data_IF_127786930978
#
_entry.id   IF_127786930978
#
_cell.length_a   1.000
_cell.length_b   1.000
_cell.length_c   1.000
_cell.angle_alpha   90.00
_cell.angle_beta   90.00
_cell.angle_gamma   90.00
#
_symmetry.space_group_name_H-M   'P 1'
#
loop_
_entity.id
_entity.type
_entity.pdbx_description
1 polymer ?
#
# COMPACT_ATOMS: atom_id res chain seq x y z
N UNK A 1 22.33 35.42 -54.96
CA UNK A 1 23.49 35.33 -54.73
C UNK A 1 23.86 36.30 -53.84
N UNK A 2 23.81 34.85 -52.77
CA UNK A 2 24.99 34.96 -51.51
C UNK A 2 24.61 34.36 -50.30
N UNK A 3 25.56 33.22 -49.79
CA UNK A 3 25.53 31.97 -48.77
C UNK A 3 25.38 32.75 -47.25
N UNK A 4 25.39 32.11 -46.25
CA UNK A 4 26.31 31.48 -45.89
C UNK A 4 26.13 30.37 -44.32
N UNK A 5 26.39 29.63 -44.26
CA UNK A 5 26.56 28.59 -42.99
C UNK A 5 27.20 29.51 -42.06
N UNK A 6 27.00 29.74 -40.49
CA UNK A 6 27.92 29.87 -39.56
C UNK A 6 28.00 28.35 -38.95
N UNK A 7 29.50 27.70 -38.35
CA UNK A 7 29.42 26.95 -37.76
C UNK A 7 29.62 27.37 -36.30
N UNK A 8 28.91 26.56 -35.12
CA UNK A 8 29.37 27.05 -33.90
C UNK A 8 30.57 26.29 -33.07
N UNK A 9 31.15 26.38 -32.66
CA UNK A 9 32.37 25.97 -31.90
C UNK A 9 32.15 25.16 -30.92
N UNK A 10 32.84 23.86 -30.73
CA UNK A 10 32.91 22.80 -29.52
C UNK A 10 33.75 23.28 -28.71
N UNK A 11 33.73 24.17 -27.33
CA UNK A 11 34.52 23.92 -26.47
C UNK A 11 34.93 23.18 -25.29
N UNK A 12 35.96 22.91 -25.56
CA UNK A 12 36.93 21.60 -24.68
C UNK A 12 37.20 22.81 -23.33
N UNK A 13 36.68 22.02 -22.20
CA UNK A 13 36.61 22.88 -20.78
C UNK A 13 37.47 21.80 -20.60
N UNK A 14 38.81 21.25 -19.70
CA UNK A 14 39.57 21.09 -19.21
C UNK A 14 39.92 21.55 -17.96
N UNK A 15 40.10 20.15 -16.97
CA UNK A 15 40.63 20.05 -15.56
C UNK A 15 39.68 21.17 -14.29
N UNK A 16 40.16 20.31 -13.31
CA UNK A 16 40.14 20.63 -11.66
C UNK A 16 40.71 18.54 -11.53
N UNK A 17 41.83 18.83 -10.74
CA UNK A 17 41.11 17.21 -9.96
C UNK A 17 41.81 17.89 -8.56
N UNK A 18 41.14 17.08 -8.00
CA UNK A 18 41.32 17.34 -6.17
C UNK A 18 39.96 17.30 -5.73
N UNK A 19 39.45 16.77 -4.04
CA UNK A 19 40.04 16.18 -3.30
C UNK A 19 39.64 15.32 -2.90
N UNK A 20 40.23 14.23 -2.52
CA UNK A 20 39.96 13.09 -1.54
C UNK A 20 39.76 13.53 -0.53
N UNK A 21 39.12 13.29 0.00
CA UNK A 21 37.80 13.31 1.59
C UNK A 21 37.00 12.49 2.03
N UNK A 22 37.70 11.46 2.39
CA UNK A 22 37.54 9.95 2.49
C UNK A 22 36.63 10.26 4.01
N UNK A 23 35.07 10.86 4.55
CA UNK A 23 34.69 10.46 5.58
C UNK A 23 33.95 9.39 5.20
N UNK A 24 34.57 7.89 6.13
CA UNK A 24 33.63 6.89 6.29
C UNK A 24 32.34 7.41 7.39
N UNK A 25 31.49 7.75 7.11
CA UNK A 25 30.55 7.58 8.12
C UNK A 25 30.11 6.40 8.16
N UNK A 26 30.44 5.49 9.44
CA UNK A 26 29.96 4.37 9.92
C UNK A 26 28.49 5.05 10.51
N UNK A 27 27.16 4.81 9.71
CA UNK A 27 26.24 4.73 10.26
C UNK A 27 25.90 3.59 10.11
N UNK A 28 25.57 3.43 11.53
CA UNK A 28 24.91 2.19 12.46
C UNK A 28 23.51 2.14 11.05
N UNK A 29 23.84 0.66 11.21
CA UNK A 29 22.51 0.02 10.63
C UNK A 29 21.85 -0.29 11.90
N UNK A 30 21.01 0.44 12.01
CA UNK A 30 19.48 0.16 12.93
C UNK A 30 18.83 -1.36 12.18
N UNK A 31 18.51 -2.31 12.20
CA UNK A 31 17.40 -2.46 10.93
C UNK A 31 16.57 -2.27 11.86
N UNK A 32 16.07 -1.24 10.94
CA UNK A 32 14.58 -0.83 10.59
C UNK A 32 13.76 -2.02 10.97
N UNK A 33 13.21 -2.28 11.58
CA UNK A 33 11.91 -3.43 12.15
C UNK A 33 11.12 -2.84 11.33
N UNK A 34 10.70 -3.52 10.05
CA UNK A 34 9.46 -3.69 9.46
C UNK A 34 8.28 -3.53 10.21
N UNK A 35 7.56 -2.90 10.32
CA UNK A 35 5.95 -3.80 10.83
C UNK A 35 5.92 -5.07 11.10
N UNK A 36 5.56 -5.38 11.93
CA UNK A 36 5.15 -6.86 12.10
C UNK A 36 3.98 -7.00 11.24
N UNK A 37 3.63 -8.48 11.02
CA UNK A 37 2.07 -8.11 10.50
C UNK A 37 0.80 -8.42 11.84
N UNK A 38 0.10 -8.02 11.53
CA UNK A 38 -0.77 -7.48 12.51
C UNK A 38 -1.56 -8.92 12.82
N UNK A 39 -1.79 -9.23 13.92
CA UNK A 39 -2.23 -10.12 14.66
C UNK A 39 -3.84 -9.17 15.10
N UNK A 40 -4.88 -9.94 14.35
CA UNK A 40 -6.12 -9.53 14.99
C UNK A 40 -7.17 -10.55 15.77
N UNK A 41 -7.25 -10.45 16.63
CA UNK A 41 -8.20 -10.89 17.83
C UNK A 41 -8.64 -12.71 17.68
N UNK A 42 -8.05 -13.53 17.59
CA UNK A 42 -8.05 -14.89 17.00
C UNK A 42 -8.88 -15.98 18.33
N UNK A 43 -8.63 -16.85 17.63
CA UNK A 43 -8.14 -18.05 18.64
C UNK A 43 -7.18 -17.83 19.25
N UNK A 44 -6.92 -17.67 20.55
CA UNK A 44 -6.21 -16.85 21.49
C UNK A 44 -4.64 -17.93 21.38
N UNK A 45 -3.64 -17.16 20.50
CA UNK A 45 -2.36 -17.52 20.44
C UNK A 45 -2.15 -17.78 18.38
N UNK A 46 -3.10 -17.80 17.80
CA UNK A 46 -2.91 -17.79 16.06
C UNK A 46 -2.52 -16.39 15.11
N UNK A 47 -2.23 -16.26 14.47
CA UNK A 47 -1.27 -14.98 13.56
C UNK A 47 -1.54 -15.76 12.07
N UNK A 48 -1.64 -15.25 11.30
CA UNK A 48 -1.55 -15.27 9.70
C UNK A 48 -0.75 -14.19 9.12
N UNK A 49 0.10 -14.37 8.42
CA UNK A 49 1.35 -13.61 7.34
C UNK A 49 1.00 -13.75 6.23
N UNK A 50 0.88 -12.86 5.30
CA UNK A 50 0.88 -12.15 4.07
C UNK A 50 2.01 -11.32 3.46
N UNK A 51 2.57 -12.47 2.25
CA UNK A 51 3.54 -12.07 1.69
C UNK A 51 3.33 -12.08 0.23
N UNK A 52 3.92 -11.05 -0.34
CA UNK A 52 4.16 -10.72 -2.13
C UNK A 52 5.82 -10.49 -2.06
N UNK A 53 5.70 -10.73 -3.15
CA UNK A 53 7.37 -10.97 -3.62
C UNK A 53 7.06 -9.83 -5.39
N UNK A 54 8.07 -9.04 -5.05
CA UNK A 54 7.68 -7.59 -6.64
C UNK A 54 8.07 -8.55 -7.81
N UNK A 55 7.14 -8.54 -8.65
CA UNK A 55 7.17 -8.75 -9.83
C UNK A 55 5.61 -10.25 -9.68
N UNK A 56 5.49 -10.71 -8.62
CA UNK A 56 4.78 -11.81 -8.55
C UNK A 56 3.35 -11.79 -8.38
N UNK A 57 2.47 -12.46 -9.01
CA UNK A 57 0.57 -12.20 -8.88
C UNK A 57 -0.11 -12.57 -8.47
N UNK A 58 0.39 -13.49 -7.57
CA UNK A 58 -0.20 -14.32 -6.05
C UNK A 58 0.46 -13.39 -4.63
N UNK A 59 -0.28 -13.33 -3.66
CA UNK A 59 0.05 -13.60 -2.53
C UNK A 59 0.43 -14.71 -1.70
N UNK A 60 1.36 -15.00 -1.37
CA UNK A 60 1.15 -16.26 -0.47
C UNK A 60 1.18 -15.53 1.42
N UNK A 61 0.75 -16.86 1.57
CA UNK A 61 -0.03 -16.65 3.16
C UNK A 61 0.35 -17.68 4.07
N UNK A 62 0.57 -17.68 4.90
CA UNK A 62 0.82 -19.07 5.92
C UNK A 62 0.51 -17.97 7.35
N UNK A 63 -0.46 -19.31 8.25
CA UNK A 63 -1.30 -18.96 9.77
C UNK A 63 -0.83 -19.92 10.16
N UNK A 64 0.36 -19.22 11.41
CA UNK A 64 1.06 -20.14 12.64
C UNK A 64 0.46 -20.02 13.83
N UNK A 65 0.90 -20.25 14.97
CA UNK A 65 0.31 -19.70 16.35
C UNK A 65 -0.04 -21.27 17.15
N UNK A 66 -0.45 -20.96 18.46
CA UNK A 66 -0.83 -21.94 18.95
C UNK A 66 -2.26 -22.08 18.98
N UNK A 67 -3.17 -23.15 18.94
CA UNK A 67 -4.15 -24.06 18.67
C UNK A 67 -4.86 -24.78 19.76
N UNK A 68 -3.97 -24.77 20.70
CA UNK A 68 -4.48 -25.28 21.80
C UNK A 68 -4.02 -27.01 21.76
N UNK A 69 -3.43 -27.49 20.69
CA UNK A 69 -2.71 -28.76 20.90
C UNK A 69 -1.19 -28.35 20.84
N UNK A 70 -0.65 -27.29 20.41
CA UNK A 70 0.67 -27.15 20.50
C UNK A 70 0.87 -25.69 19.48
N UNK A 71 2.75 -25.68 19.24
CA UNK A 71 2.93 -24.19 18.56
C UNK A 71 3.08 -24.85 17.12
N UNK A 72 2.49 -24.17 16.50
CA UNK A 72 2.94 -24.31 14.95
C UNK A 72 2.16 -23.76 13.64
N UNK A 73 2.38 -23.95 12.48
CA UNK A 73 2.20 -23.55 10.88
C UNK A 73 1.15 -24.40 10.91
N UNK A 74 -0.22 -24.10 10.84
CA UNK A 74 -1.35 -24.81 10.22
C UNK A 74 -2.14 -24.72 8.96
N UNK A 75 -1.70 -23.89 8.35
CA UNK A 75 -2.14 -24.01 6.66
C UNK A 75 -1.58 -22.80 6.24
N UNK A 76 -1.39 -22.89 5.14
CA UNK A 76 -0.22 -21.82 3.83
C UNK A 76 -0.76 -22.05 2.58
N UNK A 77 -0.77 -20.90 1.54
CA UNK A 77 -2.05 -20.93 0.53
C UNK A 77 -1.44 -19.88 -0.76
N UNK A 78 -1.83 -19.76 -1.48
CA UNK A 78 -1.52 -18.55 -2.40
C UNK A 78 -3.13 -18.21 -2.99
N UNK A 79 -3.48 -16.94 -3.04
CA UNK A 79 -4.73 -16.18 -3.36
C UNK A 79 -3.82 -15.35 -4.39
N UNK A 80 -5.08 -15.50 -5.82
CA UNK A 80 -4.47 -14.74 -6.90
C UNK A 80 -5.52 -15.84 -8.32
N UNK A 81 -4.69 -15.65 -9.64
CA UNK A 81 -4.22 -14.58 -9.87
C UNK A 81 -4.60 -13.02 -9.86
N UNK A 82 -3.49 -12.22 -9.69
CA UNK A 82 -3.59 -10.98 -10.32
C UNK A 82 -3.29 -10.03 -11.16
N UNK A 83 -3.61 -9.13 -11.50
CA UNK A 83 -2.54 -8.18 -12.17
C UNK A 83 -1.17 -7.57 -12.16
N UNK A 84 -1.34 -6.65 -10.81
CA UNK A 84 -0.41 -6.05 -9.78
C UNK A 84 -0.77 -5.97 -8.61
N UNK A 85 -0.54 -7.09 -7.45
CA UNK A 85 -0.75 -6.81 -6.37
C UNK A 85 0.09 -6.04 -5.12
N UNK A 86 -0.77 -4.61 -4.99
CA UNK A 86 0.39 -3.79 -4.46
C UNK A 86 0.04 -3.34 -2.98
N UNK A 87 -0.77 -3.95 -2.38
CA UNK A 87 -1.16 -3.67 -0.90
C UNK A 87 -1.88 -4.71 -0.39
N UNK A 88 -2.01 -5.46 0.60
CA UNK A 88 -2.77 -6.34 1.98
C UNK A 88 -3.68 -5.46 2.92
N UNK A 89 -4.40 -5.38 3.04
CA UNK A 89 -5.45 -4.88 4.19
C UNK A 89 -6.33 -6.16 4.85
N UNK A 90 -6.09 -6.29 6.24
CA UNK A 90 -6.98 -7.07 7.06
C UNK A 90 -8.20 -6.39 7.60
N UNK A 91 -9.40 -7.02 7.08
CA UNK A 91 -10.26 -6.23 8.13
C UNK A 91 -11.04 -7.75 8.46
N UNK A 92 -11.08 -7.84 9.74
CA UNK A 92 -11.99 -8.60 11.07
C UNK A 92 -11.10 -10.16 10.32
N UNK A 93 -12.66 -10.43 9.69
CA UNK A 93 -12.31 -12.09 8.98
C UNK A 93 -11.75 -11.89 7.76
N UNK A 94 -11.74 -10.69 6.90
CA UNK A 94 -11.13 -10.33 5.47
C UNK A 94 -10.18 -9.97 5.20
N UNK A 95 -9.42 -11.03 3.88
CA UNK A 95 -8.37 -10.14 3.33
C UNK A 95 -8.39 -9.32 1.82
N UNK A 96 -7.80 -8.46 2.16
CA UNK A 96 -8.36 -7.33 0.98
C UNK A 96 -6.90 -7.08 0.03
N UNK A 97 -6.69 -7.95 -1.11
CA UNK A 97 -5.85 -7.15 -1.94
C UNK A 97 -6.21 -6.01 -2.68
N UNK A 98 -5.57 -5.09 -2.64
CA UNK A 98 -5.38 -3.68 -3.70
C UNK A 98 -4.82 -4.52 -4.93
N UNK A 99 -5.36 -4.46 -6.40
CA UNK A 99 -4.70 -4.75 -7.54
C UNK A 99 -4.63 -3.50 -8.23
N UNK A 100 -3.50 -2.85 -8.40
CA UNK A 100 -3.39 -1.69 -9.44
C UNK A 100 -3.69 -2.23 -10.52
N UNK A 101 -3.95 -3.32 -11.32
CA UNK A 101 -4.07 -3.70 -12.24
C UNK A 101 -2.76 -3.51 -13.79
N UNK A 102 -3.06 -4.23 -14.70
CA UNK A 102 -2.21 -4.06 -15.73
C UNK A 102 -2.94 -3.51 -17.02
N UNK A 103 -2.04 -2.42 -17.66
CA UNK A 103 -2.95 -1.78 -18.67
C UNK A 103 -2.59 -2.82 -20.25
N UNK A 104 -1.36 -3.12 -19.97
CA UNK A 104 -0.82 -4.07 -21.13
C UNK A 104 -2.06 -5.39 -21.00
N UNK A 105 -2.74 -5.86 -20.14
CA UNK A 105 -4.11 -6.86 -20.17
C UNK A 105 -5.43 -6.21 -20.42
N UNK A 106 -5.49 -4.80 -20.23
CA UNK A 106 -6.66 -4.11 -19.96
C UNK A 106 -7.13 -4.40 -18.74
N UNK A 107 -6.67 -4.63 -17.60
CA UNK A 107 -6.98 -4.96 -16.51
C UNK A 107 -6.89 -3.95 -15.94
N UNK A 108 -8.24 -3.31 -15.46
CA UNK A 108 -8.26 -2.29 -14.36
C UNK A 108 -7.94 -2.90 -12.61
N UNK A 109 -8.02 -1.42 -12.23
CA UNK A 109 -7.37 -1.59 -10.80
C UNK A 109 -8.72 -1.85 -9.97
N UNK A 110 -8.47 -3.24 -9.35
CA UNK A 110 -9.44 -3.19 -8.19
C UNK A 110 -9.13 -4.19 -6.64
N UNK A 111 -10.29 -4.03 -5.74
CA UNK A 111 -10.16 -4.81 -4.90
C UNK A 111 -10.67 -5.79 -4.86
N UNK A 112 -9.65 -7.06 -4.12
CA UNK A 112 -10.35 -8.34 -4.21
C UNK A 112 -10.22 -8.56 -3.09
N UNK A 113 -11.31 -9.14 -2.48
CA UNK A 113 -11.75 -9.49 -1.08
C UNK A 113 -12.03 -11.06 -0.50
N UNK A 114 -11.01 -11.30 -0.14
CA UNK A 114 -11.23 -12.73 0.46
C UNK A 114 -11.47 -13.25 2.09
N UNK A 115 -12.11 -14.08 2.06
CA UNK A 115 -12.92 -14.30 4.00
C UNK A 115 -11.64 -15.60 4.00
N UNK A 116 -10.94 -15.21 5.57
CA UNK A 116 -10.07 -15.90 6.17
C UNK A 116 -11.36 -16.83 6.91
N UNK A 117 -10.91 -17.86 6.93
CA UNK A 117 -11.18 -19.29 8.07
C UNK A 117 -10.01 -19.80 8.66
N UNK A 118 -10.37 -19.51 10.03
CA UNK A 118 -9.25 -19.71 11.36
C UNK A 118 -9.57 -20.89 11.83
N UNK A 119 -10.14 -22.02 11.36
CA UNK A 119 -10.22 -23.45 12.01
C UNK A 119 -9.27 -24.17 11.71
N UNK A 120 -9.21 -25.18 12.03
CA UNK A 120 -8.56 -26.69 12.42
C UNK A 120 -7.68 -26.27 11.01
N UNK A 121 -8.12 -26.19 10.33
CA UNK A 121 -7.84 -26.24 8.70
C UNK A 121 -7.82 -24.71 8.13
N UNK A 122 -6.99 -23.88 7.97
CA UNK A 122 -6.79 -22.53 8.04
C UNK A 122 -7.30 -22.66 5.70
N UNK A 123 -7.89 -21.54 5.98
CA UNK A 123 -8.49 -21.02 4.63
C UNK A 123 -8.64 -19.48 4.46
N UNK A 124 -8.26 -19.30 2.66
CA UNK A 124 -8.60 -18.18 2.37
C UNK A 124 -9.17 -18.12 1.27
N UNK A 125 -11.02 -17.94 1.39
CA UNK A 125 -11.58 -18.04 0.06
C UNK A 125 -12.32 -16.98 -1.06
N UNK A 126 -12.29 -16.50 -1.99
CA UNK A 126 -12.41 -15.62 -2.65
C UNK A 126 -13.72 -15.16 -2.08
N UNK A 127 -13.93 -14.24 -1.94
CA UNK A 127 -16.04 -13.15 -1.79
C UNK A 127 -16.27 -12.41 -3.25
N UNK A 128 -15.26 -11.33 -3.53
CA UNK A 128 -15.88 -10.60 -4.61
C UNK A 128 -14.69 -10.15 -5.23
N UNK A 129 -15.20 -9.43 -6.62
CA UNK A 129 -13.69 -8.16 -6.66
C UNK A 129 -14.51 -7.24 -7.03
N UNK A 130 -14.17 -6.08 -6.39
CA UNK A 130 -14.56 -4.57 -6.95
C UNK A 130 -13.87 -3.42 -7.89
N UNK A 131 -14.03 -3.33 -8.80
CA UNK A 131 -13.67 -1.96 -9.70
C UNK A 131 -13.10 -0.87 -9.23
N UNK A 132 -12.33 -0.42 -8.80
CA UNK A 132 -11.97 1.11 -9.12
C UNK A 132 -11.69 2.31 -10.13
N UNK A 133 -13.01 2.29 -10.77
CA UNK A 133 -12.67 3.38 -11.90
C UNK A 133 -12.07 4.39 -11.89
N UNK A 134 -11.87 5.37 -11.18
CA UNK A 134 -10.81 6.34 -10.81
C UNK A 134 -9.44 6.26 -10.27
N UNK A 135 -8.58 4.65 -10.48
CA UNK A 135 -7.82 4.29 -10.15
C UNK A 135 -7.11 4.13 -11.25
N UNK A 136 -6.32 4.08 -11.91
CA UNK A 136 -5.60 4.21 -13.53
C UNK A 136 -4.62 3.30 -13.09
N UNK A 137 -4.79 2.34 -14.19
CA UNK A 137 -4.45 0.91 -14.15
C UNK A 137 -2.73 0.44 -14.54
N UNK A 138 -2.12 0.25 -13.52
CA UNK A 138 -0.63 0.43 -13.63
C UNK A 138 0.01 -0.82 -13.20
N UNK A 139 1.46 -1.27 -13.45
CA UNK A 139 2.33 -2.23 -13.23
C UNK A 139 3.19 -1.56 -11.89
N UNK A 140 3.42 -0.27 -11.74
CA UNK A 140 4.32 -0.22 -11.25
C UNK A 140 4.13 1.02 -10.36
N UNK A 141 2.43 1.44 -9.96
CA UNK A 141 2.49 2.10 -8.76
C UNK A 141 2.30 1.15 -7.46
N UNK A 142 2.86 2.07 -6.68
CA UNK A 142 2.70 1.86 -5.23
C UNK A 142 0.97 2.36 -4.75
N UNK A 143 0.67 1.62 -4.18
CA UNK A 143 -0.57 1.32 -3.42
C UNK A 143 -0.38 1.85 -2.01
N UNK A 144 -1.25 2.36 -1.77
CA UNK A 144 -1.23 3.14 0.13
C UNK A 144 -3.00 2.24 0.38
N UNK A 145 -2.60 1.73 1.34
CA UNK A 145 -4.04 1.26 1.98
C UNK A 145 -4.67 1.25 3.24
N UNK A 146 -5.14 2.18 3.97
CA UNK A 146 -5.63 1.15 5.38
C UNK A 146 -7.70 1.09 5.52
N UNK A 147 -7.56 0.78 6.34
CA UNK A 147 -9.22 0.00 6.73
C UNK A 147 -9.30 0.53 7.94
N UNK A 148 -10.59 1.22 8.45
CA UNK A 148 -11.28 1.65 9.53
C UNK A 148 -12.61 0.56 9.20
N UNK A 149 -13.39 -0.18 10.42
CA UNK A 149 -14.50 -1.34 9.72
C UNK A 149 -14.56 -1.58 8.50
N UNK A 150 -15.83 -0.77 8.21
CA UNK A 150 -16.51 -1.39 6.68
C UNK A 150 -16.14 -0.48 5.72
N UNK A 151 -15.06 0.43 5.81
CA UNK A 151 -14.44 1.51 5.18
C UNK A 151 -12.96 1.21 4.80
N UNK A 152 -12.19 0.77 2.86
CA UNK A 152 -10.83 0.76 2.96
C UNK A 152 -10.62 2.46 2.25
N UNK A 153 -9.63 2.58 2.78
CA UNK A 153 -9.20 3.70 2.21
C UNK A 153 -8.08 3.22 1.72
N UNK A 154 -8.04 4.17 -0.23
CA UNK A 154 -6.68 3.20 -1.02
C UNK A 154 -6.57 4.47 -1.43
N UNK A 155 -5.30 4.45 -2.00
CA UNK A 155 -4.46 5.62 -3.18
C UNK A 155 -3.27 5.10 -3.76
N UNK A 156 -2.86 5.83 -4.89
CA UNK A 156 -1.27 5.64 -5.26
C UNK A 156 -0.66 6.19 -5.29
N UNK A 157 0.70 6.23 -5.45
CA UNK A 157 1.67 7.26 -5.50
C UNK A 157 1.32 7.81 -7.65
N UNK A 158 0.56 7.59 -8.01
CA UNK A 158 0.58 7.79 -9.89
C UNK A 158 -1.11 8.43 -9.40
N UNK A 159 -1.95 8.60 -8.46
CA UNK A 159 -2.98 8.85 -8.90
C UNK A 159 -3.16 10.06 -7.63
N UNK A 160 -3.72 11.48 -8.29
CA UNK A 160 -4.78 12.05 -7.27
C UNK A 160 -5.38 12.08 -6.50
N UNK A 161 -5.87 11.47 -6.91
CA UNK A 161 -7.25 10.69 -6.74
C UNK A 161 -7.19 9.61 -5.68
N UNK A 162 -7.36 9.76 -4.39
CA UNK A 162 -7.61 8.21 -3.23
C UNK A 162 -9.19 7.73 -3.54
N UNK A 163 -9.76 6.82 -3.01
CA UNK A 163 -11.01 6.25 -3.02
C UNK A 163 -10.96 5.42 -1.85
N UNK A 164 -12.44 5.67 -1.68
CA UNK A 164 -12.91 5.17 -0.48
C UNK A 164 -14.14 4.18 -0.42
N UNK A 165 -13.87 2.66 -0.54
CA UNK A 165 -14.28 1.68 -0.95
C UNK A 165 -15.39 1.10 0.84
N UNK A 166 -17.04 0.88 0.40
CA UNK A 166 -17.58 0.43 1.45
C UNK A 166 -17.59 -1.19 1.02
N UNK A 167 -17.35 -1.53 2.39
CA UNK A 167 -17.47 -3.11 2.16
C UNK A 167 -18.42 -3.69 2.13
N UNK A 168 -19.55 -3.10 2.68
CA UNK A 168 -20.82 -3.74 2.89
C UNK A 168 -21.50 -3.65 1.63
N UNK A 169 -21.59 -2.88 0.99
CA UNK A 169 -22.14 -2.26 0.15
C UNK A 169 -21.70 -2.31 -1.63
N UNK A 170 -19.84 -2.48 -1.88
CA UNK A 170 -19.09 -2.60 -2.66
C UNK A 170 -19.31 -0.82 -3.43
N UNK A 171 -19.83 0.38 -2.60
CA UNK A 171 -19.93 1.72 -2.76
C UNK A 171 -18.44 1.91 -2.91
N UNK A 172 -17.63 2.40 -4.16
CA UNK A 172 -16.60 3.11 -4.33
C UNK A 172 -16.89 4.34 -4.14
N UNK A 173 -16.07 5.50 -3.85
CA UNK A 173 -16.31 7.14 -3.97
C UNK A 173 -14.58 7.78 -4.17
N UNK A 174 -14.52 8.37 -4.98
CA UNK A 174 -13.44 8.97 -4.93
C UNK A 174 -13.22 10.73 -4.62
N UNK A 175 -12.07 11.01 -3.79
CA UNK A 175 -11.70 12.56 -3.36
C UNK A 175 -10.34 12.64 -3.80
N UNK A 176 -10.13 14.30 -3.72
CA UNK A 176 -8.62 14.46 -3.52
C UNK A 176 -8.49 15.34 -2.29
N UNK A 177 -7.29 15.63 -1.80
CA UNK A 177 -6.86 16.46 -0.93
C UNK A 177 -6.24 18.02 -0.95
N UNK A 178 -5.45 17.72 -2.44
CA UNK A 178 -5.05 18.86 -2.94
C UNK A 178 -4.67 18.68 -4.34
N UNK A 179 -4.79 17.69 -4.73
CA UNK A 179 -4.39 17.50 -6.11
C UNK A 179 -2.91 16.53 -6.21
N UNK A 180 -2.48 16.08 -5.54
CA UNK A 180 -1.11 15.54 -5.22
C UNK A 180 -1.03 14.07 -5.08
N UNK A 181 -0.51 13.20 -5.36
CA UNK A 181 -0.98 11.70 -5.50
C UNK A 181 -0.27 11.27 -3.83
N UNK A 182 -0.66 9.80 -3.77
CA UNK A 182 -0.95 9.36 -1.80
C UNK A 182 0.15 8.93 -1.81
N UNK A 183 0.26 9.70 -0.74
CA UNK A 183 2.00 9.74 -0.40
C UNK A 183 1.98 8.13 0.70
N UNK A 184 0.99 7.98 1.84
CA UNK A 184 0.64 7.34 2.66
C UNK A 184 -0.80 7.50 3.02
N UNK A 185 -1.41 6.29 3.52
CA UNK A 185 -2.50 5.77 4.23
C UNK A 185 -2.03 4.69 5.53
N UNK A 186 -2.64 5.71 6.25
CA UNK A 186 -2.42 4.89 7.83
C UNK A 186 -3.65 5.03 8.03
N UNK A 187 -4.07 3.80 9.23
CA UNK A 187 -5.69 4.03 10.35
C UNK A 187 -4.53 3.45 11.70
N UNK A 188 -5.36 3.62 13.02
CA UNK A 188 -5.18 3.15 14.03
C UNK A 188 -5.95 2.49 14.63
N UNK A 189 -7.32 2.10 13.94
CA UNK A 189 -8.51 1.35 13.79
C UNK A 189 -9.74 1.51 14.60
N UNK A 190 -9.59 3.41 14.29
CA UNK A 190 -10.05 4.41 15.05
C UNK A 190 -10.70 5.60 13.74
N UNK A 191 -9.52 5.72 13.53
CA UNK A 191 -9.18 6.82 12.55
C UNK A 191 -8.22 6.19 11.71
N UNK A 192 -8.27 6.64 10.22
CA UNK A 192 -7.94 7.02 8.96
C UNK A 192 -6.74 8.35 8.48
N UNK A 193 -5.85 8.76 8.21
CA UNK A 193 -5.26 9.56 8.07
C UNK A 193 -4.15 8.84 5.83
N UNK A 194 -5.27 10.01 5.56
CA UNK A 194 -4.73 10.38 3.87
C UNK A 194 -4.17 11.12 4.10
N UNK A 195 -2.57 10.81 3.34
CA UNK A 195 -2.51 11.87 3.10
C UNK A 195 -1.63 12.22 1.37
N UNK A 196 -1.50 13.42 0.86
CA UNK A 196 -1.36 13.97 -0.34
C UNK A 196 -0.76 14.74 -0.73
N UNK A 197 0.86 15.22 -0.86
CA UNK A 197 1.81 16.20 -1.11
C UNK A 197 1.87 16.69 0.51
N UNK A 198 1.70 17.73 0.90
CA UNK A 198 1.52 18.57 2.13
C UNK A 198 0.06 18.89 2.56
N UNK A 199 -0.41 17.81 2.38
CA UNK A 199 -2.10 18.14 2.36
C UNK A 199 -2.25 16.07 3.24
N UNK A 200 -3.44 16.54 4.73
CA UNK A 200 -3.43 15.50 5.56
C UNK A 200 -5.33 15.33 5.42
N UNK A 201 -6.08 14.31 5.21
CA UNK A 201 -7.77 14.37 5.78
C UNK A 201 -7.49 13.09 6.80
N UNK A 202 -7.82 13.79 8.01
CA UNK A 202 -8.65 12.77 8.90
C UNK A 202 -9.84 12.09 8.74
N UNK A 203 -10.00 11.07 8.89
CA UNK A 203 -11.35 10.23 9.03
C UNK A 203 -11.51 9.61 9.82
N UNK A 204 -13.03 9.90 10.23
CA UNK A 204 -13.71 8.90 11.39
C UNK A 204 -14.49 8.07 10.86
N UNK A 205 -15.08 7.33 11.46
CA UNK A 205 -16.90 6.16 11.31
C UNK A 205 -17.84 7.03 10.60
N UNK A 206 -18.02 8.82 11.11
CA UNK A 206 -18.65 9.97 10.76
C UNK A 206 -18.40 10.63 8.99
N UNK A 207 -17.26 10.17 8.74
CA UNK A 207 -16.70 10.64 7.62
C UNK A 207 -14.99 11.78 8.04
N UNK A 208 -15.23 12.63 7.27
CA UNK A 208 -14.30 13.89 6.90
C UNK A 208 -14.41 14.31 8.34
N UNK A 209 -13.29 14.36 9.29
CA UNK A 209 -13.03 15.41 10.34
C UNK A 209 -12.51 16.48 10.39
N UNK A 210 -11.46 16.53 9.15
CA UNK A 210 -10.48 17.59 9.37
C UNK A 210 -9.81 17.86 7.84
N UNK A 211 -9.60 18.28 7.88
CA UNK A 211 -8.61 18.92 6.54
C UNK A 211 -7.92 19.94 6.87
N UNK A 212 -6.54 19.42 6.53
CA UNK A 212 -5.63 20.55 7.29
C UNK A 212 -5.06 21.45 5.95
N UNK A 213 -5.40 22.43 5.33
CA UNK A 213 -4.71 23.35 4.61
C UNK A 213 -3.75 23.42 4.87
N UNK A 214 -2.31 22.99 4.82
CA UNK A 214 -0.91 23.07 4.99
C UNK A 214 -0.53 22.88 6.28
N UNK A 215 0.20 21.50 6.79
CA UNK A 215 0.74 21.16 7.62
C UNK A 215 0.61 21.35 9.35
N UNK A 216 -0.05 20.08 9.68
CA UNK A 216 0.88 19.83 11.18
C UNK A 216 1.25 18.12 10.97
N UNK A 217 1.79 17.40 11.27
CA UNK A 217 2.05 15.65 10.88
C UNK A 217 1.19 15.40 12.03
N UNK A 218 0.04 14.83 11.57
CA UNK A 218 -0.40 13.95 12.42
C UNK A 218 0.24 12.75 12.76
N UNK A 219 0.68 12.80 14.09
CA UNK A 219 1.66 11.72 14.48
C UNK A 219 0.50 10.54 15.38
N UNK A 220 0.24 9.84 15.06
CA UNK A 220 -0.43 8.31 15.61
C UNK A 220 0.95 7.52 15.94
N UNK A 221 1.57 7.28 17.51
CA UNK A 221 1.91 6.73 17.81
C UNK A 221 1.96 5.49 17.63
N UNK A 222 0.86 5.18 17.36
CA UNK A 222 0.56 3.08 17.20
C UNK A 222 -0.15 3.40 15.72
N UNK A 223 -0.34 3.87 14.67
CA UNK A 223 -0.39 3.66 13.36
C UNK A 223 -0.71 2.39 12.66
N UNK A 224 -1.41 1.13 13.07
CA UNK A 224 -1.79 0.31 11.67
C UNK A 224 -1.53 0.47 10.59
N UNK A 225 -0.25 1.01 10.01
CA UNK A 225 -0.34 0.80 8.15
C UNK A 225 -0.47 -0.44 7.47
N UNK A 226 -0.84 -0.22 6.85
CA UNK A 226 -0.85 -1.49 5.51
C UNK A 226 0.88 -1.84 5.19
N UNK A 227 0.74 -3.22 5.29
CA UNK A 227 2.04 -3.55 4.78
C UNK A 227 1.86 -3.16 3.03
N UNK A 228 2.57 -1.95 2.45
CA UNK A 228 3.46 -1.32 1.60
C UNK A 228 4.27 -3.09 0.90
N UNK A 229 3.40 -3.57 -0.41
CA UNK A 229 4.16 -4.29 -1.16
C UNK A 229 5.22 -3.91 -1.69
N UNK A 230 6.49 -4.07 -1.87
CA UNK A 230 7.56 -3.50 -2.92
C UNK A 230 7.63 -3.56 -4.31
#
# INVERSE_FOLDING_TARGET
MRPTLVPEPLSFGTRARRSLAAWACLAALTPALAAGPQASARAPGLFTVYNHLAGETFVNWTTCGNNGSGNGCWGSGQIGPFAHPCAVVRVDDQVIVVDSGDPARSLGAAVVVYQESNGSTPSVDFLRRIVLEDLPASTTATCRAAAVRNQLYLGTDQSVRYQVVNLLNDRVTSADLCGNPTDNISSDGEYVIVQQGNCAGFFSRSGLQITNGTYGQAFFPNAHTAVSLP
#
